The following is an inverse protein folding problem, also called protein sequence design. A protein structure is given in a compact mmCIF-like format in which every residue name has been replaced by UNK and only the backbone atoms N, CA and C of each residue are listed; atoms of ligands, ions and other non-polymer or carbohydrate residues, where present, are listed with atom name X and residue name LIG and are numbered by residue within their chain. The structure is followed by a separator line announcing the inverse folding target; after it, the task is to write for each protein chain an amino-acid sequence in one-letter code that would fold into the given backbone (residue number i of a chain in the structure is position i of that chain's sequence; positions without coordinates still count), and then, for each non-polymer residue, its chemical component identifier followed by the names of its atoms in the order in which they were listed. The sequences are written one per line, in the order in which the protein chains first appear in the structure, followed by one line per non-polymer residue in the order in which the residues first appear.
data_IF_421924721165
#
_entry.id   IF_421924721165
#
_cell.length_a   1.000
_cell.length_b   1.000
_cell.length_c   1.000
_cell.angle_alpha   90.00
_cell.angle_beta   90.00
_cell.angle_gamma   90.00
#
_symmetry.space_group_name_H-M   'P 1'
#
loop_
_entity.id
_entity.type
_entity.pdbx_description
1 polymer ?
2 polymer ?
3 non-polymer ?
4 non-polymer ?
5 water ?
#
# COMPACT_ATOMS: atom_id res chain seq x y z
N UNK A 2 14.20 15.92 -4.96
CA UNK A 2 12.84 16.37 -4.69
C UNK A 2 12.40 16.08 -3.25
N UNK A 3 11.67 17.02 -2.66
CA UNK A 3 11.15 16.86 -1.31
C UNK A 3 10.33 15.57 -1.17
N UNK A 4 10.49 14.90 -0.04
CA UNK A 4 9.75 13.70 0.28
C UNK A 4 8.35 14.14 0.73
N UNK A 5 7.30 13.52 0.19
CA UNK A 5 5.95 13.71 0.70
C UNK A 5 5.64 12.66 1.76
N UNK A 6 4.69 12.98 2.63
CA UNK A 6 4.31 12.07 3.70
C UNK A 6 2.79 11.93 3.81
N UNK A 7 2.29 10.71 3.68
CA UNK A 7 0.87 10.43 3.73
C UNK A 7 0.48 9.95 5.12
N UNK A 8 -0.46 10.65 5.74
CA UNK A 8 -1.00 10.23 7.03
C UNK A 8 -1.70 8.91 6.90
N UNK A 9 -1.54 8.09 7.94
CA UNK A 9 -2.21 6.80 8.04
C UNK A 9 -3.63 6.87 8.61
N UNK A 10 -4.00 8.03 9.15
CA UNK A 10 -5.21 8.19 9.93
C UNK A 10 -4.99 8.13 11.43
N UNK A 11 -3.86 7.55 11.85
CA UNK A 11 -3.51 7.44 13.27
C UNK A 11 -2.34 8.36 13.57
N UNK A 12 -2.53 9.27 14.52
CA UNK A 12 -1.45 10.14 14.95
C UNK A 12 -0.32 9.35 15.60
N UNK A 13 -0.67 8.31 16.34
CA UNK A 13 0.34 7.45 16.95
C UNK A 13 1.25 6.81 15.89
N UNK A 14 0.63 6.17 14.91
CA UNK A 14 1.38 5.56 13.83
C UNK A 14 2.12 6.60 12.99
N UNK A 15 1.50 7.74 12.71
CA UNK A 15 2.19 8.79 11.97
C UNK A 15 3.45 9.24 12.69
N UNK A 16 3.39 9.36 14.01
CA UNK A 16 4.57 9.79 14.75
C UNK A 16 5.69 8.76 14.65
N UNK A 17 5.34 7.49 14.80
CA UNK A 17 6.31 6.41 14.66
C UNK A 17 7.00 6.49 13.28
N UNK A 18 6.22 6.85 12.26
CA UNK A 18 6.70 6.91 10.87
C UNK A 18 7.38 8.22 10.52
N UNK A 19 7.51 9.15 11.45
CA UNK A 19 8.13 10.44 11.15
C UNK A 19 7.24 11.40 10.37
N UNK A 20 5.94 11.17 10.41
CA UNK A 20 4.95 12.06 9.83
C UNK A 20 3.97 11.37 8.90
N UNK A 21 4.33 10.18 8.42
CA UNK A 21 3.49 9.43 7.52
C UNK A 21 4.33 8.55 6.63
N UNK A 22 3.68 7.80 5.76
CA UNK A 22 4.45 6.99 4.80
C UNK A 22 5.01 7.88 3.71
N UNK A 23 6.25 7.58 3.36
CA UNK A 23 7.05 8.46 2.51
C UNK A 23 6.94 8.14 1.03
N UNK A 24 6.89 9.19 0.21
CA UNK A 24 7.15 9.03 -1.22
C UNK A 24 8.65 8.75 -1.43
N UNK A 25 9.00 8.26 -2.61
CA UNK A 25 10.39 7.87 -2.93
C UNK A 25 10.86 6.76 -1.99
N UNK A 26 9.92 5.90 -1.60
CA UNK A 26 10.21 4.80 -0.68
C UNK A 26 9.21 3.68 -0.88
N UNK A 27 9.65 2.46 -0.56
CA UNK A 27 8.76 1.32 -0.38
C UNK A 27 8.59 1.06 1.11
N UNK A 28 7.35 1.15 1.60
CA UNK A 28 7.05 0.78 2.96
C UNK A 28 6.33 -0.54 2.94
N UNK A 29 6.85 -1.50 3.72
CA UNK A 29 6.25 -2.83 3.82
C UNK A 29 5.65 -2.96 5.18
N UNK A 30 4.40 -3.40 5.21
CA UNK A 30 3.74 -3.76 6.43
C UNK A 30 3.50 -5.27 6.42
N UNK A 31 3.89 -5.94 7.50
CA UNK A 31 3.76 -7.38 7.56
C UNK A 31 3.24 -7.78 8.90
N UNK A 32 2.54 -8.90 8.90
CA UNK A 32 1.97 -9.46 10.10
C UNK A 32 1.01 -10.59 9.78
N UNK A 33 0.43 -11.17 10.82
CA UNK A 33 -0.47 -12.30 10.65
C UNK A 33 -1.81 -11.83 10.10
N UNK A 34 -2.62 -12.76 9.62
CA UNK A 34 -3.99 -12.45 9.24
C UNK A 34 -4.70 -11.71 10.37
N UNK A 35 -5.42 -10.65 10.03
CA UNK A 35 -6.15 -9.86 11.01
C UNK A 35 -5.37 -8.74 11.70
N UNK A 36 -4.11 -8.57 11.32
CA UNK A 36 -3.23 -7.64 12.05
C UNK A 36 -3.46 -6.16 11.69
N UNK A 37 -4.25 -5.91 10.64
CA UNK A 37 -4.57 -4.55 10.22
C UNK A 37 -4.00 -4.10 8.87
N UNK A 38 -3.24 -4.98 8.20
CA UNK A 38 -2.55 -4.58 6.97
C UNK A 38 -3.48 -4.08 5.89
N UNK A 39 -4.56 -4.79 5.64
CA UNK A 39 -5.45 -4.44 4.54
C UNK A 39 -6.26 -3.19 4.90
N UNK A 40 -6.59 -3.04 6.17
CA UNK A 40 -7.29 -1.86 6.62
C UNK A 40 -6.41 -0.62 6.48
N UNK A 41 -5.13 -0.75 6.75
CA UNK A 41 -4.18 0.36 6.55
C UNK A 41 -4.06 0.72 5.06
N UNK A 42 -3.99 -0.28 4.19
CA UNK A 42 -3.98 -0.03 2.74
C UNK A 42 -5.24 0.72 2.28
N UNK A 43 -6.43 0.26 2.70
CA UNK A 43 -7.66 0.94 2.33
C UNK A 43 -7.68 2.39 2.84
N UNK A 44 -7.20 2.62 4.07
CA UNK A 44 -7.22 3.96 4.65
C UNK A 44 -6.27 4.89 3.89
N UNK A 45 -5.07 4.40 3.59
CA UNK A 45 -4.12 5.19 2.83
C UNK A 45 -4.65 5.58 1.45
N UNK A 46 -5.41 4.69 0.83
CA UNK A 46 -6.00 4.98 -0.48
C UNK A 46 -6.98 6.14 -0.44
N UNK A 47 -7.53 6.42 0.74
CA UNK A 47 -8.35 7.60 0.97
C UNK A 47 -7.48 8.81 1.41
N UNK A 48 -6.63 8.60 2.39
CA UNK A 48 -5.85 9.70 2.98
C UNK A 48 -5.01 10.42 1.92
N UNK A 49 -4.43 9.68 0.99
CA UNK A 49 -3.53 10.31 0.02
C UNK A 49 -4.27 11.31 -0.86
N UNK A 50 -5.59 11.15 -0.97
CA UNK A 50 -6.39 12.05 -1.79
C UNK A 50 -6.70 13.39 -1.14
N UNK A 51 -6.53 13.46 0.18
CA UNK A 51 -6.71 14.70 0.93
C UNK A 51 -5.65 15.74 0.57
N UNK A 52 -5.93 17.02 0.85
CA UNK A 52 -4.91 18.06 0.70
C UNK A 52 -3.85 17.91 1.81
N UNK A 53 -2.70 18.56 1.63
CA UNK A 53 -1.62 18.29 2.59
C UNK A 53 -1.88 18.70 4.04
N UNK A 54 -2.68 19.74 4.27
CA UNK A 54 -3.00 20.12 5.64
C UNK A 54 -3.96 19.12 6.33
N UNK A 55 -4.42 18.13 5.57
CA UNK A 55 -5.19 17.02 6.12
C UNK A 55 -4.40 15.70 6.04
N UNK A 56 -3.11 15.76 5.71
CA UNK A 56 -2.26 14.58 5.67
C UNK A 56 -2.14 13.87 4.34
N UNK A 57 -2.68 14.46 3.27
CA UNK A 57 -2.63 13.84 1.95
C UNK A 57 -1.71 14.56 0.97
N UNK A 58 -1.78 14.16 -0.28
CA UNK A 58 -0.91 14.71 -1.33
C UNK A 58 -1.75 15.07 -2.55
N UNK A 59 -3.06 15.26 -2.38
CA UNK A 59 -3.96 15.51 -3.50
C UNK A 59 -3.71 14.49 -4.60
N UNK A 60 -3.50 13.23 -4.22
CA UNK A 60 -3.00 12.23 -5.13
C UNK A 60 -4.01 11.22 -5.62
N UNK A 61 -3.69 10.63 -6.77
CA UNK A 61 -4.38 9.44 -7.25
C UNK A 61 -3.66 8.16 -6.74
N UNK A 62 -4.34 7.03 -6.91
CA UNK A 62 -3.92 5.76 -6.37
C UNK A 62 -3.95 4.69 -7.46
N UNK A 63 -2.98 3.78 -7.40
CA UNK A 63 -3.02 2.55 -8.17
C UNK A 63 -2.87 1.40 -7.18
N UNK A 64 -3.65 0.34 -7.39
CA UNK A 64 -3.74 -0.76 -6.44
C UNK A 64 -3.65 -2.08 -7.19
N UNK A 65 -2.65 -2.88 -6.86
CA UNK A 65 -2.48 -4.23 -7.40
C UNK A 65 -2.76 -5.24 -6.29
N UNK A 66 -3.80 -6.04 -6.46
CA UNK A 66 -4.09 -7.15 -5.56
C UNK A 66 -3.46 -8.43 -6.11
N UNK A 67 -2.97 -9.29 -5.22
CA UNK A 67 -2.64 -10.65 -5.62
C UNK A 67 -3.74 -11.62 -5.19
N UNK A 68 -4.42 -11.28 -4.10
CA UNK A 68 -5.56 -12.05 -3.61
C UNK A 68 -6.73 -11.10 -3.67
N UNK A 69 -7.93 -11.58 -3.38
CA UNK A 69 -9.12 -10.76 -3.49
C UNK A 69 -9.34 -9.98 -2.19
N UNK A 70 -8.81 -8.77 -2.16
CA UNK A 70 -8.63 -8.02 -0.92
C UNK A 70 -9.35 -6.65 -1.01
N UNK A 71 -9.32 -6.04 -2.19
CA UNK A 71 -9.83 -4.66 -2.34
C UNK A 71 -11.35 -4.64 -2.24
N UNK A 72 -11.87 -3.70 -1.45
CA UNK A 72 -13.30 -3.58 -1.20
C UNK A 72 -13.72 -2.14 -1.45
N UNK A 73 -14.21 -1.85 -2.67
CA UNK A 73 -14.67 -0.49 -2.96
C UNK A 73 -15.66 0.06 -1.93
N UNK A 74 -16.53 -0.77 -1.35
CA UNK A 74 -17.46 -0.23 -0.36
C UNK A 74 -16.74 0.21 0.92
N UNK A 75 -15.63 -0.44 1.25
CA UNK A 75 -14.86 -0.03 2.43
C UNK A 75 -14.20 1.34 2.17
N UNK A 76 -13.69 1.54 0.97
CA UNK A 76 -13.22 2.87 0.57
C UNK A 76 -14.35 3.91 0.75
N UNK A 77 -15.54 3.59 0.26
CA UNK A 77 -16.66 4.52 0.34
C UNK A 77 -16.99 4.85 1.78
N UNK A 78 -16.98 3.84 2.64
CA UNK A 78 -17.26 4.05 4.07
C UNK A 78 -16.23 4.97 4.72
N UNK A 79 -14.96 4.66 4.51
CA UNK A 79 -13.88 5.43 5.10
C UNK A 79 -13.98 6.91 4.63
N UNK A 80 -14.14 7.09 3.32
CA UNK A 80 -14.28 8.43 2.77
C UNK A 80 -15.47 9.19 3.36
N UNK A 81 -16.64 8.56 3.38
CA UNK A 81 -17.87 9.21 3.84
C UNK A 81 -17.70 9.65 5.29
N UNK A 82 -17.09 8.80 6.09
CA UNK A 82 -16.97 9.08 7.50
C UNK A 82 -15.89 10.12 7.82
N UNK A 83 -15.05 10.44 6.82
CA UNK A 83 -14.03 11.49 6.93
C UNK A 83 -14.45 12.79 6.24
N UNK A 84 -15.70 12.87 5.79
CA UNK A 84 -16.26 14.09 5.24
C UNK A 84 -16.07 14.25 3.74
N UNK A 85 -15.72 13.16 3.06
CA UNK A 85 -15.48 13.19 1.62
C UNK A 85 -16.66 12.60 0.85
N UNK A 86 -16.67 12.84 -0.46
CA UNK A 86 -17.62 12.21 -1.35
C UNK A 86 -17.09 10.82 -1.70
N UNK A 87 -17.81 9.76 -1.28
CA UNK A 87 -17.26 8.41 -1.44
C UNK A 87 -17.03 8.00 -2.90
N UNK A 88 -17.92 8.45 -3.76
CA UNK A 88 -17.84 8.04 -5.13
C UNK A 88 -16.77 8.82 -5.89
N UNK A 89 -16.51 10.06 -5.48
CA UNK A 89 -15.41 10.82 -6.10
C UNK A 89 -14.06 10.18 -5.72
N UNK A 90 -13.94 9.74 -4.49
CA UNK A 90 -12.71 9.07 -4.05
C UNK A 90 -12.45 7.81 -4.88
N UNK A 91 -13.50 7.05 -5.21
CA UNK A 91 -13.33 5.87 -6.07
C UNK A 91 -12.82 6.18 -7.46
N UNK A 92 -13.16 7.35 -7.98
CA UNK A 92 -12.74 7.72 -9.33
C UNK A 92 -11.23 7.95 -9.42
N UNK A 93 -10.57 8.10 -8.28
CA UNK A 93 -9.13 8.34 -8.26
C UNK A 93 -8.29 7.15 -7.83
N UNK A 94 -8.89 5.96 -7.86
CA UNK A 94 -8.21 4.70 -7.59
C UNK A 94 -8.35 3.83 -8.83
N UNK A 95 -7.21 3.38 -9.35
CA UNK A 95 -7.18 2.42 -10.45
C UNK A 95 -6.76 1.06 -9.88
N UNK A 96 -7.55 0.03 -10.17
CA UNK A 96 -7.43 -1.28 -9.54
C UNK A 96 -7.16 -2.40 -10.55
N UNK A 97 -6.21 -3.27 -10.23
CA UNK A 97 -6.03 -4.49 -10.99
C UNK A 97 -5.73 -5.67 -10.08
N UNK A 98 -6.18 -6.85 -10.48
CA UNK A 98 -5.83 -8.10 -9.83
C UNK A 98 -4.78 -8.86 -10.65
N UNK A 99 -3.65 -9.16 -10.02
CA UNK A 99 -2.63 -10.00 -10.62
C UNK A 99 -3.06 -11.46 -10.57
N UNK A 100 -3.04 -12.09 -11.74
CA UNK A 100 -3.44 -13.46 -11.95
C UNK A 100 -2.36 -14.46 -11.50
N UNK A 101 -1.11 -14.02 -11.66
CA UNK A 101 0.08 -14.81 -11.29
C UNK A 101 1.25 -13.82 -11.20
N UNK A 102 2.44 -14.31 -10.86
CA UNK A 102 3.56 -13.39 -10.61
C UNK A 102 4.05 -12.71 -11.90
N UNK A 103 3.90 -13.38 -13.04
CA UNK A 103 4.33 -12.79 -14.30
C UNK A 103 3.40 -11.67 -14.74
N UNK A 104 2.10 -11.89 -14.56
CA UNK A 104 1.11 -10.86 -14.79
C UNK A 104 1.33 -9.69 -13.82
N UNK A 105 1.66 -9.99 -12.56
CA UNK A 105 2.00 -8.95 -11.59
C UNK A 105 3.13 -8.04 -12.10
N UNK A 106 4.16 -8.64 -12.69
CA UNK A 106 5.25 -7.87 -13.24
C UNK A 106 4.79 -6.97 -14.41
N UNK A 107 3.93 -7.50 -15.28
CA UNK A 107 3.42 -6.71 -16.39
C UNK A 107 2.59 -5.53 -15.88
N UNK A 108 1.81 -5.79 -14.84
CA UNK A 108 0.95 -4.74 -14.28
C UNK A 108 1.76 -3.55 -13.77
N UNK A 109 2.95 -3.81 -13.23
CA UNK A 109 3.81 -2.72 -12.80
C UNK A 109 4.26 -1.87 -13.99
N UNK A 110 4.53 -2.51 -15.13
CA UNK A 110 4.86 -1.76 -16.34
C UNK A 110 3.68 -0.91 -16.80
N UNK A 111 2.49 -1.46 -16.74
CA UNK A 111 1.33 -0.70 -17.12
C UNK A 111 1.06 0.42 -16.14
N UNK A 112 1.38 0.21 -14.88
CA UNK A 112 1.18 1.26 -13.89
C UNK A 112 2.02 2.47 -14.28
N UNK A 113 3.21 2.25 -14.83
CA UNK A 113 4.03 3.38 -15.21
C UNK A 113 3.36 4.25 -16.27
N UNK A 114 2.59 3.65 -17.17
CA UNK A 114 1.93 4.42 -18.21
C UNK A 114 0.92 5.41 -17.59
N UNK A 115 0.15 4.97 -16.59
CA UNK A 115 -0.83 5.85 -15.96
C UNK A 115 -0.15 6.89 -15.11
N UNK A 116 0.93 6.49 -14.45
CA UNK A 116 1.71 7.44 -13.68
C UNK A 116 2.23 8.57 -14.58
N UNK A 117 2.74 8.22 -15.74
CA UNK A 117 3.22 9.24 -16.69
C UNK A 117 2.10 10.15 -17.16
N UNK A 118 0.96 9.56 -17.47
CA UNK A 118 -0.21 10.30 -17.94
C UNK A 118 -0.63 11.37 -16.94
N UNK A 119 -0.67 11.01 -15.67
CA UNK A 119 -1.21 11.90 -14.65
C UNK A 119 -0.18 12.83 -14.01
N UNK A 120 1.10 12.67 -14.36
CA UNK A 120 2.19 13.26 -13.59
C UNK A 120 2.10 14.78 -13.43
N UNK A 121 1.72 15.45 -14.51
CA UNK A 121 1.67 16.91 -14.52
C UNK A 121 0.26 17.47 -14.51
N UNK A 122 -0.68 16.63 -14.08
CA UNK A 122 -2.04 17.06 -13.76
C UNK A 122 -2.09 17.44 -12.28
N UNK A 123 -3.24 17.92 -11.82
CA UNK A 123 -3.35 18.28 -10.41
C UNK A 123 -3.68 17.09 -9.47
N UNK A 124 -3.80 15.88 -10.02
CA UNK A 124 -3.97 14.67 -9.24
C UNK A 124 -3.01 13.56 -9.70
N UNK A 125 -1.71 13.81 -9.60
CA UNK A 125 -0.75 12.79 -10.00
C UNK A 125 -0.89 11.55 -9.13
N UNK A 126 -0.49 10.40 -9.63
CA UNK A 126 -0.40 9.22 -8.78
C UNK A 126 0.59 9.50 -7.66
N UNK A 127 0.17 9.26 -6.42
CA UNK A 127 1.05 9.44 -5.28
C UNK A 127 1.15 8.20 -4.41
N UNK A 128 0.35 7.18 -4.69
CA UNK A 128 0.35 5.93 -3.90
C UNK A 128 0.14 4.73 -4.82
N UNK A 129 1.04 3.76 -4.71
CA UNK A 129 0.94 2.49 -5.43
C UNK A 129 0.95 1.40 -4.37
N UNK A 130 -0.16 0.69 -4.27
CA UNK A 130 -0.32 -0.41 -3.31
C UNK A 130 -0.12 -1.74 -4.01
N UNK A 131 0.66 -2.62 -3.41
CA UNK A 131 0.72 -4.02 -3.84
C UNK A 131 0.41 -4.88 -2.61
N UNK A 132 -0.76 -5.49 -2.60
CA UNK A 132 -1.15 -6.26 -1.43
C UNK A 132 -0.69 -7.73 -1.53
N UNK A 133 -0.16 -8.26 -0.42
CA UNK A 133 0.34 -9.63 -0.37
C UNK A 133 1.36 -9.85 -1.49
N UNK A 134 2.33 -8.96 -1.54
CA UNK A 134 3.26 -8.84 -2.65
C UNK A 134 3.94 -10.14 -3.04
N UNK A 135 4.21 -10.99 -2.07
CA UNK A 135 4.96 -12.21 -2.37
C UNK A 135 4.10 -13.45 -2.63
N UNK A 136 2.78 -13.31 -2.53
CA UNK A 136 1.93 -14.49 -2.48
C UNK A 136 2.06 -15.40 -3.72
N UNK A 137 2.04 -14.84 -4.94
CA UNK A 137 2.21 -15.65 -6.15
C UNK A 137 3.63 -16.19 -6.26
N UNK A 138 4.63 -15.40 -5.89
CA UNK A 138 6.01 -15.86 -5.97
C UNK A 138 6.22 -17.07 -5.05
N UNK A 139 5.57 -17.04 -3.90
CA UNK A 139 5.68 -18.14 -2.95
C UNK A 139 4.95 -19.40 -3.40
N UNK A 140 3.84 -19.24 -4.11
CA UNK A 140 3.10 -20.42 -4.57
C UNK A 140 3.74 -21.05 -5.83
N UNK A 141 4.34 -20.21 -6.68
CA UNK A 141 4.88 -20.65 -7.97
C UNK A 141 6.29 -21.20 -7.90
N UNK A 142 7.12 -20.61 -7.05
CA UNK A 142 8.52 -21.00 -6.91
C UNK A 142 8.63 -21.74 -5.59
N UNK A 143 8.52 -23.06 -5.69
CA UNK A 143 8.39 -23.92 -4.51
C UNK A 143 9.13 -25.20 -4.79
N UNK A 144 9.85 -25.70 -3.80
CA UNK A 144 10.63 -26.91 -3.96
C UNK A 144 12.13 -26.70 -4.04
N UNK A 145 12.85 -27.76 -4.36
CA UNK A 145 14.27 -27.77 -4.25
C UNK A 145 14.89 -26.77 -5.20
N UNK A 146 15.71 -25.89 -4.64
CA UNK A 146 16.41 -24.88 -5.39
C UNK A 146 15.57 -23.71 -5.83
N UNK A 147 14.31 -23.67 -5.42
CA UNK A 147 13.43 -22.57 -5.77
C UNK A 147 13.77 -21.28 -5.07
N UNK A 148 14.48 -21.35 -3.94
CA UNK A 148 14.78 -20.14 -3.20
C UNK A 148 15.51 -19.13 -4.07
N UNK A 149 16.57 -19.55 -4.75
CA UNK A 149 17.41 -18.63 -5.52
C UNK A 149 16.59 -17.92 -6.60
N UNK A 150 15.83 -18.67 -7.38
CA UNK A 150 15.06 -18.04 -8.46
C UNK A 150 13.96 -17.15 -7.88
N UNK A 151 13.25 -17.63 -6.85
CA UNK A 151 12.18 -16.82 -6.26
C UNK A 151 12.70 -15.47 -5.80
N UNK A 152 13.81 -15.49 -5.06
CA UNK A 152 14.33 -14.28 -4.46
C UNK A 152 14.92 -13.37 -5.53
N UNK A 153 15.46 -13.94 -6.60
CA UNK A 153 15.96 -13.14 -7.71
C UNK A 153 14.81 -12.41 -8.43
N UNK A 154 13.72 -13.13 -8.71
CA UNK A 154 12.53 -12.53 -9.34
C UNK A 154 11.92 -11.45 -8.44
N UNK A 155 11.79 -11.75 -7.15
CA UNK A 155 11.32 -10.75 -6.19
C UNK A 155 12.21 -9.50 -6.19
N UNK A 156 13.52 -9.69 -6.19
CA UNK A 156 14.44 -8.57 -6.12
C UNK A 156 14.22 -7.66 -7.33
N UNK A 157 13.99 -8.27 -8.49
CA UNK A 157 13.76 -7.51 -9.72
C UNK A 157 12.44 -6.73 -9.63
N UNK A 158 11.39 -7.39 -9.17
CA UNK A 158 10.09 -6.75 -9.00
C UNK A 158 10.23 -5.56 -8.04
N UNK A 159 10.93 -5.75 -6.93
CA UNK A 159 11.14 -4.68 -5.98
C UNK A 159 11.97 -3.54 -6.56
N UNK A 160 12.97 -3.87 -7.38
CA UNK A 160 13.75 -2.84 -8.07
C UNK A 160 12.86 -2.00 -8.99
N UNK A 161 11.94 -2.64 -9.70
CA UNK A 161 11.00 -1.93 -10.57
C UNK A 161 10.15 -1.00 -9.74
N UNK A 162 9.66 -1.49 -8.60
CA UNK A 162 8.85 -0.65 -7.71
C UNK A 162 9.64 0.55 -7.12
N UNK A 163 10.89 0.32 -6.71
CA UNK A 163 11.75 1.40 -6.21
C UNK A 163 11.95 2.45 -7.29
N UNK A 164 12.14 2.00 -8.52
CA UNK A 164 12.31 2.94 -9.63
C UNK A 164 11.08 3.84 -9.76
N UNK A 165 9.89 3.26 -9.73
CA UNK A 165 8.70 4.10 -9.85
C UNK A 165 8.59 5.08 -8.68
N UNK A 166 8.86 4.62 -7.49
CA UNK A 166 8.81 5.46 -6.30
C UNK A 166 9.72 6.68 -6.47
N UNK A 167 10.95 6.42 -6.91
CA UNK A 167 11.98 7.45 -6.98
C UNK A 167 11.83 8.34 -8.20
N UNK A 168 11.49 7.75 -9.34
CA UNK A 168 11.41 8.51 -10.58
C UNK A 168 10.18 9.44 -10.59
N UNK A 169 9.07 8.99 -9.97
CA UNK A 169 7.80 9.70 -10.08
C UNK A 169 7.28 10.25 -8.75
N UNK A 170 8.10 10.15 -7.71
CA UNK A 170 7.79 10.72 -6.40
C UNK A 170 6.48 10.16 -5.86
N UNK A 171 6.46 8.83 -5.76
CA UNK A 171 5.30 8.06 -5.32
C UNK A 171 5.66 7.30 -4.04
N UNK A 172 4.70 7.13 -3.14
CA UNK A 172 4.84 6.15 -2.06
C UNK A 172 4.36 4.81 -2.54
N UNK A 173 5.23 3.81 -2.39
CA UNK A 173 4.86 2.45 -2.68
C UNK A 173 4.64 1.76 -1.34
N UNK A 174 3.47 1.17 -1.19
CA UNK A 174 3.03 0.54 0.05
C UNK A 174 2.70 -0.91 -0.26
N UNK A 175 3.41 -1.83 0.40
CA UNK A 175 3.21 -3.25 0.14
C UNK A 175 2.89 -3.98 1.44
N UNK A 176 2.11 -5.03 1.33
CA UNK A 176 1.80 -5.84 2.49
C UNK A 176 2.27 -7.28 2.30
N UNK A 177 2.54 -7.96 3.40
CA UNK A 177 2.89 -9.36 3.35
C UNK A 177 2.44 -10.08 4.59
N UNK A 178 2.14 -11.36 4.41
CA UNK A 178 1.72 -12.19 5.52
C UNK A 178 2.93 -12.94 6.05
N UNK A 179 3.07 -12.98 7.38
CA UNK A 179 4.17 -13.69 8.07
C UNK A 179 4.72 -14.91 7.32
N UNK A 185 13.66 -12.12 8.72
CA UNK A 185 14.35 -13.12 7.94
C UNK A 185 13.67 -14.49 8.07
N UNK A 186 14.31 -15.56 7.59
CA UNK A 186 15.69 -15.55 7.11
C UNK A 186 15.81 -15.16 5.61
N UNK A 187 14.68 -15.05 4.92
CA UNK A 187 14.67 -14.63 3.53
C UNK A 187 14.97 -13.13 3.39
N UNK A 188 15.50 -12.75 2.24
CA UNK A 188 15.82 -11.34 1.97
C UNK A 188 14.59 -10.47 2.00
N UNK A 189 14.80 -9.20 2.36
CA UNK A 189 13.77 -8.18 2.27
C UNK A 189 14.40 -6.93 1.66
N UNK A 190 13.64 -6.20 0.84
CA UNK A 190 14.20 -5.06 0.10
C UNK A 190 13.39 -3.76 0.22
N UNK A 191 12.43 -3.73 1.13
CA UNK A 191 11.69 -2.49 1.36
C UNK A 191 12.59 -1.43 2.00
N UNK A 192 12.23 -0.17 1.78
CA UNK A 192 12.89 0.94 2.48
C UNK A 192 12.65 0.87 3.99
N UNK A 193 11.41 0.59 4.35
CA UNK A 193 10.99 0.59 5.75
C UNK A 193 10.07 -0.58 5.98
N UNK A 194 10.32 -1.36 7.03
CA UNK A 194 9.48 -2.49 7.37
C UNK A 194 8.80 -2.25 8.70
N UNK A 195 7.48 -2.45 8.70
CA UNK A 195 6.63 -2.22 9.85
C UNK A 195 5.90 -3.52 10.21
N UNK A 196 6.13 -3.99 11.43
CA UNK A 196 5.47 -5.20 11.94
C UNK A 196 4.19 -4.82 12.66
N UNK A 197 3.06 -5.41 12.26
CA UNK A 197 1.77 -5.19 12.90
C UNK A 197 1.30 -6.42 13.65
N UNK A 198 0.67 -6.21 14.80
CA UNK A 198 0.08 -7.30 15.56
C UNK A 198 -1.14 -6.82 16.33
N UNK A 199 -2.00 -7.75 16.75
CA UNK A 199 -3.11 -7.43 17.62
C UNK A 199 -2.65 -7.12 19.04
N UNK A 200 -3.30 -6.15 19.67
CA UNK A 200 -3.14 -5.87 21.08
C UNK A 200 -4.45 -6.01 21.85
N UNK A 201 -4.43 -5.60 23.10
CA UNK A 201 -5.62 -5.67 23.94
C UNK A 201 -6.64 -4.63 23.53
N UNK A 202 -7.88 -4.84 23.95
CA UNK A 202 -8.95 -3.90 23.67
C UNK A 202 -9.25 -3.67 22.20
N UNK A 203 -8.93 -4.65 21.35
CA UNK A 203 -9.16 -4.52 19.93
C UNK A 203 -8.15 -3.64 19.20
N UNK A 204 -7.10 -3.19 19.88
CA UNK A 204 -6.09 -2.37 19.23
C UNK A 204 -5.15 -3.17 18.36
N UNK A 205 -4.44 -2.44 17.50
CA UNK A 205 -3.30 -2.97 16.77
C UNK A 205 -2.06 -2.20 17.20
N UNK A 206 -0.91 -2.89 17.17
CA UNK A 206 0.37 -2.34 17.63
C UNK A 206 1.34 -2.43 16.45
N UNK A 207 2.05 -1.33 16.19
CA UNK A 207 3.06 -1.27 15.13
C UNK A 207 4.44 -1.03 15.70
N UNK A 208 5.42 -1.72 15.12
CA UNK A 208 6.83 -1.58 15.48
C UNK A 208 7.67 -1.52 14.22
N UNK A 209 8.64 -0.62 14.18
CA UNK A 209 9.56 -0.51 13.05
C UNK A 209 10.64 -1.55 13.23
N UNK A 210 10.99 -2.22 12.14
CA UNK A 210 11.99 -3.29 12.20
C UNK A 210 13.27 -2.82 11.53
N UNK A 211 14.36 -2.89 12.26
CA UNK A 211 15.69 -2.56 11.71
C UNK A 211 15.76 -1.14 11.14
N UNK A 212 15.34 -0.13 11.90
CA UNK A 212 15.35 1.26 11.42
C UNK A 212 16.07 2.22 12.37
N UNK A 213 17.36 2.00 12.67
CA UNK A 213 18.08 2.65 13.79
C UNK A 213 17.87 4.17 13.88
N UNK A 214 17.56 4.78 12.74
CA UNK A 214 17.11 6.17 12.69
C UNK A 214 15.64 6.27 13.10
N UNK A 215 15.13 5.20 13.72
CA UNK A 215 13.83 5.23 14.38
C UNK A 215 14.08 5.78 15.76
N UNK A 216 13.40 6.87 16.11
CA UNK A 216 13.31 7.05 17.56
C UNK A 216 12.41 5.94 18.08
N UNK A 217 12.97 5.09 18.93
CA UNK A 217 12.36 3.87 19.42
C UNK A 217 10.93 4.02 20.00
N UNK A 218 10.11 2.97 19.80
CA UNK A 218 8.77 2.93 20.35
C UNK A 218 7.83 2.04 19.57
N UNK A 219 6.58 2.00 20.02
CA UNK A 219 5.52 1.30 19.32
C UNK A 219 4.29 2.19 19.26
N UNK A 220 3.59 2.13 18.12
CA UNK A 220 2.35 2.85 17.94
C UNK A 220 1.16 1.93 18.21
N UNK A 221 0.06 2.55 18.65
CA UNK A 221 -1.18 1.85 18.96
C UNK A 221 -2.33 2.53 18.22
N UNK A 222 -3.15 1.73 17.55
CA UNK A 222 -4.23 2.29 16.76
C UNK A 222 -5.40 1.33 16.73
N UNK A 223 -6.55 1.82 16.28
CA UNK A 223 -7.78 1.04 16.13
C UNK A 223 -8.23 1.00 14.67
N UNK A 224 -9.12 0.06 14.36
CA UNK A 224 -9.77 -0.06 13.06
C UNK A 224 -11.24 0.32 13.30
N UNK A 225 -11.72 1.35 12.60
CA UNK A 225 -13.05 1.89 12.86
C UNK A 225 -13.73 2.21 11.54
N UNK A 226 -14.87 2.89 11.61
CA UNK A 226 -15.59 3.25 10.41
C UNK A 226 -14.82 4.31 9.60
N UNK A 227 -13.82 4.93 10.23
CA UNK A 227 -12.93 5.87 9.52
C UNK A 227 -11.67 5.18 8.96
N UNK A 228 -11.63 3.85 9.04
CA UNK A 228 -10.45 3.13 8.62
C UNK A 228 -9.53 2.82 9.77
N UNK A 229 -8.42 3.54 9.81
CA UNK A 229 -7.44 3.54 10.87
C UNK A 229 -7.52 4.85 11.62
N UNK A 230 -7.58 4.77 12.94
CA UNK A 230 -7.36 5.97 13.75
C UNK A 230 -6.78 5.57 15.08
N UNK A 231 -6.48 6.52 15.94
CA UNK A 231 -5.93 6.17 17.23
C UNK A 231 -6.95 5.47 18.10
N UNK B 2 -10.34 -6.53 -16.43
CA UNK B 2 -9.95 -7.42 -15.35
C UNK B 2 -8.54 -8.00 -15.58
N UNK B 3 -8.13 -8.10 -16.85
CA UNK B 3 -6.73 -8.39 -17.16
C UNK B 3 -5.84 -7.17 -16.95
N UNK B 4 -6.44 -6.02 -16.69
CA UNK B 4 -5.69 -4.76 -16.54
C UNK B 4 -6.44 -3.84 -15.56
N UNK B 5 -5.85 -2.67 -15.27
CA UNK B 5 -6.44 -1.69 -14.35
C UNK B 5 -7.78 -1.19 -14.82
N UNK B 6 -8.64 -0.91 -13.86
CA UNK B 6 -9.88 -0.19 -14.11
C UNK B 6 -10.18 0.76 -12.96
N UNK B 7 -10.91 1.82 -13.24
CA UNK B 7 -11.25 2.77 -12.20
C UNK B 7 -12.16 2.12 -11.16
N UNK B 8 -11.99 2.46 -9.89
CA UNK B 8 -12.62 1.68 -8.83
C UNK B 8 -14.13 1.82 -8.82
N UNK B 9 -14.65 2.94 -9.33
CA UNK B 9 -16.10 3.09 -9.45
C UNK B 9 -16.67 2.10 -10.48
N UNK B 10 -15.94 1.88 -11.57
CA UNK B 10 -16.34 0.91 -12.59
C UNK B 10 -16.18 -0.51 -12.07
N UNK B 11 -15.14 -0.72 -11.25
CA UNK B 11 -14.93 -2.03 -10.65
C UNK B 11 -16.08 -2.40 -9.72
N UNK B 12 -16.49 -1.46 -8.88
CA UNK B 12 -17.63 -1.68 -8.01
C UNK B 12 -18.87 -2.14 -8.80
N UNK B 13 -19.15 -1.43 -9.89
CA UNK B 13 -20.28 -1.75 -10.76
C UNK B 13 -20.13 -3.13 -11.42
N UNK B 14 -18.92 -3.43 -11.89
CA UNK B 14 -18.64 -4.72 -12.51
C UNK B 14 -18.90 -5.86 -11.55
N UNK B 15 -18.42 -5.73 -10.31
CA UNK B 15 -18.57 -6.81 -9.34
C UNK B 15 -20.02 -6.98 -8.89
N UNK B 16 -20.84 -5.95 -9.05
CA UNK B 16 -22.28 -6.05 -8.78
C UNK B 16 -23.08 -6.59 -9.97
N UNK B 17 -22.39 -6.93 -11.06
X LIG C 1 -6.67 -6.80 8.05
X LIG C 1 -6.56 -5.30 8.07
X LIG C 1 -8.11 -7.15 7.70
X LIG C 1 -5.72 -7.44 7.06
X LIG C 1 -6.36 -7.34 9.43
X LIG D 1 -1.17 13.09 -21.11
X LIG D 1 -1.67 13.05 -19.78
X LIG D 1 0.31 12.70 -21.16
X LIG D 1 0.44 11.34 -21.49
X LIG D 1 0.96 13.06 -19.83
X LIG D 1 2.36 12.85 -19.77
X LIG D 1 0.49 12.46 -19.04
X LIG D 1 0.76 14.10 -19.60
X LIG D 1 2.70 13.17 -18.91
X LIG D 1 0.78 13.30 -21.94
X LIG D 1 -0.01 10.79 -20.81
X LIG D 1 -1.29 14.09 -21.51
X LIG D 1 -1.75 12.40 -21.73
X LIG D 1 -1.70 13.96 -19.43
X LIG E 1 -6.95 11.31 11.77
X LIG E 1 -7.85 10.24 11.51
X LIG E 1 -6.26 11.78 10.49
X LIG E 1 -6.67 13.09 10.18
X LIG E 1 -4.75 11.74 10.64
X LIG E 1 -4.16 12.75 9.85
X LIG E 1 -4.38 10.77 10.33
X LIG E 1 -4.49 11.89 11.69
X LIG E 1 -3.20 12.76 10.02
X LIG E 1 -6.55 11.10 9.68
X LIG E 1 -7.64 13.11 10.06
X LIG E 1 -6.21 11.00 12.49
X LIG E 1 -7.52 12.14 12.20
X LIG E 1 -7.51 9.43 11.94
X LIG F 1 9.96 13.08 -9.67
X LIG F 1 8.74 12.44 -9.74
X LIG F 1 10.49 13.32 -8.27
X LIG F 1 11.61 14.16 -8.28
X LIG F 1 10.93 11.97 -7.72
X LIG F 1 11.87 12.05 -6.68
X LIG F 1 11.36 11.38 -8.54
X LIG F 1 10.06 11.43 -7.36
X LIG F 1 9.70 13.72 -7.63
X LIG F 1 9.86 14.04 -10.17
X LIG F 1 10.69 12.50 -10.23
X LIG G 1 7.14 15.74 -8.09
X LIG G 1 7.85 14.99 -9.08
X LIG G 1 8.03 16.46 -7.08
X LIG G 1 9.03 15.62 -6.60
X LIG G 1 8.79 17.63 -7.69
X LIG G 1 9.46 18.38 -6.71
X LIG G 1 8.08 18.27 -8.22
X LIG G 1 9.51 17.26 -8.42
X LIG G 1 9.98 19.08 -7.13
X LIG G 1 7.42 16.83 -6.27
X LIG G 1 8.61 14.84 -6.15
X LIG G 1 6.47 15.06 -7.55
X LIG G 1 6.51 16.47 -8.60
X LIG G 1 7.44 14.10 -9.17
#
# INVERSE_FOLDING_TARGET
MATIGRISTGSKSLDKLLGGGIETQAITEVFGEFGSGKTQLAHTLAVMVQLPPEEGGLNGSVMWIDTENTFRPERIREIAQNRGLDPDEVLKHIAYARAFNSNHQMLLVQQAEDMIKELLNTDRPVKLLIVDSLTSHFRSEYIGRGALAERQQKLAKHLADLHRLANLYDIAVFVTNQVQANGGHILAHSATLRVYLRKGKGGKRIARLIDAPHLPEGEAVFSITEKGIED
NLGTFMRADEYLKKRAX
PO4 P O1 O2 O3 O4
GOL C1 O1 C2 O2 C3 O3 H11 H12 HO1 H2 HO2 H31 H32 HO3
GOL C1 O1 C2 O2 C3 O3 H11 H12 HO1 H2 HO2 H31 H32 HO3
GOL C1 O1 C2 O2 C3 O3 H11 H12 H2 H31 H32
GOL C1 O1 C2 O2 C3 O3 H11 H12 HO1 H2 HO2 H31 H32 HO3
#
